data_IF_662779760758
#
_entry.id   IF_662779760758
#
_cell.length_a   1.000
_cell.length_b   1.000
_cell.length_c   1.000
_cell.angle_alpha   90.00
_cell.angle_beta   90.00
_cell.angle_gamma   90.00
#
_symmetry.space_group_name_H-M   'P 1'
#
loop_
_entity.id
_entity.type
_entity.pdbx_description
1 polymer ?
#
# COMPACT_ATOMS: atom_id res chain seq x y z
N UNK A 1 -25.66 10.64 5.26
CA UNK A 1 -24.60 11.41 5.25
C UNK A 1 -24.13 10.84 4.44
N UNK A 2 -23.25 10.91 3.08
CA UNK A 2 -23.05 10.06 2.47
C UNK A 2 -21.20 10.08 3.19
N UNK A 3 -20.84 8.66 3.45
CA UNK A 3 -19.22 8.75 4.28
C UNK A 3 -18.14 9.21 3.13
N UNK A 4 -17.25 9.86 4.17
CA UNK A 4 -15.97 10.88 3.21
C UNK A 4 -15.38 9.70 2.82
N UNK A 5 -15.60 9.36 1.27
CA UNK A 5 -14.94 8.58 0.41
C UNK A 5 -13.75 8.89 0.14
N UNK A 6 -12.47 8.01 0.75
CA UNK A 6 -11.01 8.64 0.31
C UNK A 6 -10.21 7.82 -0.91
N UNK A 7 -11.20 6.47 -1.06
CA UNK A 7 -10.94 6.05 -2.56
C UNK A 7 -12.38 5.57 -3.35
N UNK A 8 -12.34 6.40 -4.74
CA UNK A 8 -12.88 5.84 -5.22
C UNK A 8 -12.62 5.46 -6.54
N UNK A 9 -13.72 4.07 -7.00
CA UNK A 9 -13.34 3.24 -8.26
C UNK A 9 -14.49 2.95 -9.18
N UNK A 10 -14.98 3.25 -10.42
CA UNK A 10 -15.67 2.81 -11.06
C UNK A 10 -15.20 2.39 -12.28
N UNK A 11 -15.76 1.16 -12.78
CA UNK A 11 -15.81 0.50 -14.26
C UNK A 11 -14.56 0.42 -14.40
N UNK A 12 -13.55 -0.06 -13.70
CA UNK A 12 -11.89 0.13 -13.99
C UNK A 12 -11.73 -1.58 -14.60
N UNK A 13 -11.10 -1.53 -15.72
CA UNK A 13 -10.47 -2.25 -16.47
C UNK A 13 -8.93 -2.45 -16.38
N UNK A 14 -8.33 -3.43 -16.50
CA UNK A 14 -7.06 -3.98 -17.11
C UNK A 14 -6.72 -4.61 -17.47
N UNK A 15 -6.32 -4.99 -18.84
CA UNK A 15 -5.66 -5.90 -19.71
C UNK A 15 -4.07 -5.95 -19.79
N UNK A 16 -3.21 -7.26 -20.19
CA UNK A 16 -2.38 -7.14 -20.18
C UNK A 16 -2.07 -8.02 -21.71
N UNK A 17 -1.21 -7.41 -22.80
CA UNK A 17 -1.27 -8.35 -23.65
C UNK A 17 -0.28 -9.10 -23.13
N UNK A 18 -0.62 -10.42 -23.73
CA UNK A 18 0.20 -12.35 -24.02
C UNK A 18 0.66 -12.79 -24.67
N UNK A 19 1.24 -13.35 -25.67
CA UNK A 19 1.89 -13.45 -26.18
C UNK A 19 0.40 -15.10 -27.01
N UNK A 20 -0.25 -15.50 -26.47
CA UNK A 20 -1.13 -16.45 -26.61
C UNK A 20 -2.51 -15.51 -26.65
N UNK A 21 -2.93 -14.65 -26.00
CA UNK A 21 -4.36 -14.40 -25.53
C UNK A 21 -4.29 -12.97 -24.55
N UNK A 22 -4.71 -12.10 -24.66
CA UNK A 22 -4.81 -10.94 -23.62
C UNK A 22 -5.21 -11.26 -22.42
N UNK A 23 -4.53 -11.34 -21.37
CA UNK A 23 -4.81 -11.39 -19.86
C UNK A 23 -6.21 -10.28 -19.70
N UNK A 24 -7.45 -10.25 -19.31
CA UNK A 24 -8.00 -9.18 -18.32
C UNK A 24 -7.81 -9.56 -17.14
N UNK A 25 -7.17 -8.64 -16.37
CA UNK A 25 -6.92 -8.88 -14.84
C UNK A 25 -7.65 -8.39 -13.91
N UNK A 26 -8.33 -7.32 -14.48
CA UNK A 26 -9.40 -6.33 -14.00
C UNK A 26 -10.60 -5.96 -15.02
N UNK A 27 -11.87 -5.97 -14.55
CA UNK A 27 -12.84 -6.29 -15.30
C UNK A 27 -14.55 -5.24 -15.09
N UNK A 28 -14.03 -4.50 -14.87
CA UNK A 28 -15.09 -3.56 -14.63
C UNK A 28 -15.15 -3.56 -13.07
N UNK A 29 -14.34 -3.08 -12.22
CA UNK A 29 -14.40 -3.11 -10.61
C UNK A 29 -15.20 -1.74 -10.66
N UNK A 30 -16.00 -1.88 -9.33
CA UNK A 30 -15.89 -0.33 -8.91
C UNK A 30 -16.25 -0.79 -7.04
N UNK A 31 -15.31 0.01 -6.76
CA UNK A 31 -15.33 0.00 -5.10
C UNK A 31 -15.12 1.44 -4.04
N UNK A 32 -16.15 1.60 -3.20
CA UNK A 32 -15.62 2.58 -1.87
C UNK A 32 -14.95 1.93 -1.06
N UNK A 33 -14.07 2.99 -0.61
CA UNK A 33 -13.39 3.14 0.66
C UNK A 33 -13.64 4.32 1.31
N UNK A 34 -14.18 4.05 2.26
CA UNK A 34 -14.68 5.26 3.48
C UNK A 34 -12.96 5.80 4.06
N UNK A 35 -13.10 6.46 4.70
CA UNK A 35 -12.09 7.19 5.55
C UNK A 35 -11.90 6.53 6.96
N UNK A 36 -10.52 6.63 7.42
CA UNK A 36 -10.31 5.55 8.63
C UNK A 36 -11.30 4.19 8.48
N UNK A 37 -11.31 3.54 7.21
CA UNK A 37 -11.56 2.46 6.37
C UNK A 37 -10.40 1.29 6.72
N UNK A 38 -10.65 -0.10 6.94
CA UNK A 38 -9.41 -0.82 7.10
C UNK A 38 -10.50 -2.19 5.87
N UNK A 39 -10.05 -2.33 4.49
CA UNK A 39 -10.35 -3.14 3.89
C UNK A 39 -9.83 -4.20 3.57
N UNK A 40 -9.86 -5.52 3.49
CA UNK A 40 -9.29 -6.83 2.89
C UNK A 40 -9.36 -7.37 1.39
N UNK A 41 -9.07 -7.03 0.51
CA UNK A 41 -9.47 -7.96 -0.64
C UNK A 41 -8.63 -8.97 -1.04
N UNK A 42 -9.63 -10.07 -0.61
CA UNK A 42 -9.55 -11.60 -0.80
C UNK A 42 -9.67 -12.46 -2.13
N UNK A 43 -9.03 -13.34 -2.50
CA UNK A 43 -9.72 -14.21 -4.33
C UNK A 43 -8.34 -15.06 -4.27
N UNK A 44 -8.66 -16.07 -4.92
CA UNK A 44 -7.32 -16.65 -5.38
C UNK A 44 -6.13 -16.39 -5.99
N UNK A 45 -5.39 -16.81 -6.22
CA UNK A 45 -4.09 -16.04 -6.72
C UNK A 45 -4.41 -16.08 -8.06
N UNK A 46 -3.95 -15.07 -9.24
CA UNK A 46 -4.00 -14.57 -10.14
C UNK A 46 -5.28 -13.79 -10.60
N UNK A 47 -5.95 -13.67 -9.44
CA UNK A 47 -7.73 -13.10 -9.85
C UNK A 47 -7.64 -11.65 -10.15
N UNK A 48 -6.16 -10.93 -9.75
CA UNK A 48 -6.14 -9.81 -10.45
C UNK A 48 -6.01 -8.40 -9.35
N UNK A 49 -6.04 -9.06 -7.69
CA UNK A 49 -6.10 -8.34 -6.78
C UNK A 49 -4.30 -7.37 -7.08
N UNK A 50 -3.72 -7.35 -6.92
CA UNK A 50 -2.00 -7.20 -7.07
C UNK A 50 -2.34 -6.00 -7.76
N UNK A 51 -2.87 -6.61 -9.63
CA UNK A 51 -3.14 -5.44 -10.19
C UNK A 51 -3.89 -4.48 -10.44
N UNK A 52 -5.06 -4.46 -9.65
CA UNK A 52 -6.37 -3.53 -8.95
C UNK A 52 -5.24 -2.61 -8.17
N UNK A 53 -4.54 -3.09 -7.28
CA UNK A 53 -3.87 -2.06 -6.05
C UNK A 53 -2.63 -1.62 -6.60
N UNK A 54 -1.77 -2.05 -7.94
CA UNK A 54 -0.87 -1.30 -8.57
C UNK A 54 -1.74 -0.17 -9.34
N UNK A 55 -2.64 -0.15 -10.02
CA UNK A 55 -3.86 0.56 -10.76
C UNK A 55 -4.45 2.01 -9.73
N UNK A 56 -4.78 1.65 -8.80
CA UNK A 56 -5.17 2.11 -7.83
C UNK A 56 -3.81 3.25 -7.17
N UNK A 57 -3.05 2.47 -6.93
CA UNK A 57 -1.38 3.19 -6.72
C UNK A 57 -1.25 4.21 -7.57
N UNK A 58 -1.69 3.99 -9.26
CA UNK A 58 -1.28 4.83 -9.70
C UNK A 58 0.62 4.40 -10.25
N UNK A 59 1.02 3.16 -9.86
CA UNK A 59 2.03 2.54 -10.58
C UNK A 59 1.93 1.75 -12.08
N UNK A 60 0.68 1.62 -12.21
CA UNK A 60 -0.44 1.13 -13.61
C UNK A 60 -1.27 1.99 -14.18
N UNK A 61 -1.53 1.95 -15.74
CA UNK A 61 -2.36 2.60 -15.81
C UNK A 61 -3.58 1.93 -15.79
N UNK A 62 -4.78 2.09 -15.76
CA UNK A 62 -6.03 1.57 -16.40
C UNK A 62 -6.08 1.69 -17.92
N UNK A 63 -7.02 1.08 -18.07
CA UNK A 63 -7.27 0.84 -19.46
C UNK A 63 -8.88 1.40 -19.80
N UNK A 64 -9.25 1.54 -19.03
CA UNK A 64 -10.68 2.43 -19.15
C UNK A 64 -11.20 2.48 -17.32
N UNK A 65 -12.25 3.20 -17.40
CA UNK A 65 -12.85 3.65 -16.14
C UNK A 65 -12.33 5.27 -15.44
N UNK A 66 -12.51 4.74 -14.07
CA UNK A 66 -12.48 6.23 -13.11
C UNK A 66 -11.38 5.52 -12.24
N UNK A 67 -10.59 6.17 -11.32
CA UNK A 67 -9.97 6.35 -10.10
C UNK A 67 -10.00 7.67 -9.60
N UNK A 68 -10.80 8.07 -8.26
CA UNK A 68 -10.17 8.89 -7.33
C UNK A 68 -9.67 8.84 -5.91
N UNK A 69 -8.28 9.15 -5.80
CA UNK A 69 -8.11 9.35 -4.26
C UNK A 69 -8.35 10.36 -3.08
N UNK A 70 -8.71 10.84 -2.41
CA UNK A 70 -8.98 11.95 -1.26
C UNK A 70 -9.96 13.29 -2.23
N UNK A 71 -10.90 13.05 -3.62
CA UNK A 71 -11.02 13.38 -4.26
C UNK A 71 -10.54 13.87 -5.50
N UNK A 72 -9.01 13.34 -5.61
CA UNK A 72 -7.96 13.79 -6.77
C UNK A 72 -8.31 12.79 -7.26
N UNK A 73 -9.37 12.82 -8.92
CA UNK A 73 -8.74 11.88 -10.32
C UNK A 73 -7.36 11.53 -10.09
N UNK A 74 -7.59 10.67 -10.60
CA UNK A 74 -5.86 9.93 -10.91
C UNK A 74 -5.65 9.35 -12.77
N UNK A 75 -7.36 9.21 -12.76
CA UNK A 75 -7.19 8.59 -13.99
C UNK A 75 -6.79 9.42 -15.64
N UNK A 76 -6.29 8.92 -16.32
CA UNK A 76 -6.13 10.15 -17.23
C UNK A 76 -4.44 11.16 -16.91
N UNK A 77 -4.26 10.83 -16.32
CA UNK A 77 -2.98 11.55 -15.58
C UNK A 77 -1.56 10.88 -16.35
N UNK A 78 -0.40 11.91 -16.42
CA UNK A 78 0.93 11.79 -17.04
C UNK A 78 1.47 10.39 -15.96
N UNK A 79 2.68 9.86 -16.67
CA UNK A 79 3.31 9.54 -15.21
C UNK A 79 3.78 10.52 -14.15
N UNK A 80 4.51 11.70 -14.56
CA UNK A 80 5.09 12.75 -13.30
C UNK A 80 3.51 13.04 -12.58
N UNK A 81 2.37 13.46 -12.73
CA UNK A 81 1.01 13.91 -12.34
C UNK A 81 1.03 12.33 -11.64
N UNK A 82 0.75 11.06 -11.72
CA UNK A 82 0.75 10.02 -10.94
C UNK A 82 1.70 10.27 -9.91
N UNK A 83 3.44 10.25 -10.29
CA UNK A 83 3.96 10.30 -9.62
C UNK A 83 3.87 10.91 -8.12
N UNK A 84 3.33 12.36 -8.33
CA UNK A 84 3.30 13.32 -7.31
C UNK A 84 1.94 13.32 -6.90
N UNK A 85 0.71 12.69 -7.37
CA UNK A 85 -0.36 11.76 -6.64
C UNK A 85 -0.27 10.68 -5.33
N UNK A 86 0.83 9.88 -5.99
CA UNK A 86 1.03 8.79 -4.81
C UNK A 86 2.28 9.48 -3.91
N UNK A 87 3.20 10.49 -4.19
CA UNK A 87 3.86 10.85 -3.28
C UNK A 87 2.48 11.60 -2.12
N UNK A 88 1.35 12.09 -2.60
CA UNK A 88 1.18 12.96 -1.78
C UNK A 88 -0.25 12.30 -0.74
N UNK A 89 -0.69 11.27 -1.49
CA UNK A 89 -1.96 10.38 -1.16
C UNK A 89 -1.61 8.77 -0.72
N UNK A 90 -0.54 8.39 -0.84
CA UNK A 90 -0.56 7.09 -1.00
C UNK A 90 0.82 6.65 -0.47
N UNK A 91 0.51 5.58 0.48
CA UNK A 91 1.41 4.63 0.61
C UNK A 91 1.05 3.10 0.77
N UNK A 92 2.50 2.72 -0.09
CA UNK A 92 2.49 1.26 -0.54
C UNK A 92 3.61 0.20 0.34
N UNK A 93 2.94 -0.91 1.10
CA UNK A 93 3.41 -2.32 1.49
C UNK A 93 3.47 -2.91 0.66
N UNK A 94 4.79 -3.59 0.30
CA UNK A 94 5.02 -4.66 -0.77
C UNK A 94 5.32 -5.97 -0.18
N UNK A 95 4.77 -7.40 -0.72
CA UNK A 95 5.31 -8.28 0.07
C UNK A 95 6.39 -8.85 -0.03
N UNK A 96 7.20 -8.14 -0.34
CA UNK A 96 8.79 -8.12 -0.76
C UNK A 96 9.88 -7.08 -0.18
N UNK A 97 9.36 -5.79 0.43
CA UNK A 97 9.96 -5.30 1.10
C UNK A 97 10.17 -3.86 0.03
N UNK A 98 10.62 -4.41 -0.69
CA UNK A 98 10.83 -3.08 -1.75
C UNK A 98 12.14 -2.21 -1.15
N UNK A 99 12.99 -2.60 -0.08
CA UNK A 99 13.66 -1.86 0.65
C UNK A 99 15.30 -1.48 -0.50
N UNK A 100 15.82 -0.12 0.13
CA UNK A 100 17.18 0.16 -1.06
C UNK A 100 18.09 -0.75 -0.23
N UNK A 101 18.28 -1.77 -0.64
CA UNK A 101 19.76 -2.49 0.20
C UNK A 101 21.14 -1.75 0.17
N UNK A 102 21.39 -0.58 0.00
CA UNK A 102 22.45 0.34 -0.09
C UNK A 102 22.34 1.71 0.51
N UNK A 103 20.99 2.21 1.09
CA UNK A 103 20.59 2.50 2.20
C UNK A 103 20.17 2.25 3.97
N UNK A 104 21.19 2.98 4.81
CA UNK A 104 20.73 2.44 6.03
C UNK A 104 18.96 2.65 6.39
N UNK A 105 18.70 2.07 7.15
CA UNK A 105 16.92 2.44 7.88
C UNK A 105 16.62 3.74 7.77
N UNK A 106 16.99 4.63 8.53
CA UNK A 106 16.89 6.05 8.43
C UNK A 106 16.46 6.66 7.01
N UNK A 107 17.63 6.27 6.21
CA UNK A 107 17.83 6.96 4.69
C UNK A 107 16.38 6.36 4.18
N UNK A 108 16.03 5.10 4.08
CA UNK A 108 14.98 4.41 3.51
C UNK A 108 13.77 5.17 3.97
N UNK A 109 13.18 5.40 4.97
CA UNK A 109 12.22 6.28 5.36
C UNK A 109 12.40 7.65 4.99
N UNK A 110 13.02 8.57 5.25
CA UNK A 110 13.60 9.84 5.09
C UNK A 110 13.24 10.26 3.33
N UNK A 111 13.84 9.00 2.62
CA UNK A 111 13.92 9.37 1.06
C UNK A 111 12.44 9.92 0.91
N UNK A 112 11.14 9.16 0.86
CA UNK A 112 10.17 9.93 0.09
C UNK A 112 9.85 11.22 0.57
N UNK A 113 9.98 11.37 1.79
CA UNK A 113 9.92 13.03 2.28
C UNK A 113 10.52 14.10 1.72
N UNK A 114 11.64 13.44 1.26
CA UNK A 114 12.86 14.45 1.04
C UNK A 114 12.72 14.75 -0.79
N UNK A 115 11.84 13.44 -1.52
CA UNK A 115 11.39 13.56 -3.08
C UNK A 115 10.24 14.08 -2.97
N UNK A 116 9.06 14.78 -1.86
CA UNK A 116 8.42 15.27 -1.84
C UNK A 116 9.07 16.87 -1.08
N UNK A 117 9.77 17.16 -1.29
CA UNK A 117 10.44 18.64 -1.13
C UNK A 117 11.11 18.69 0.24
N UNK A 118 10.55 17.79 1.30
CA UNK A 118 11.29 18.13 2.97
C UNK A 118 12.87 18.53 2.53
N UNK A 119 13.18 19.69 4.05
CA UNK A 119 14.18 19.17 4.36
C UNK A 119 14.93 18.23 4.17
N UNK A 120 16.41 17.91 4.23
CA UNK A 120 17.02 16.50 4.62
C UNK A 120 16.74 16.56 6.03
N UNK A 121 17.13 17.60 7.42
CA UNK A 121 17.10 17.65 8.44
C UNK A 121 15.76 17.08 9.04
N UNK A 122 14.70 17.79 8.40
CA UNK A 122 13.29 17.45 8.86
C UNK A 122 12.63 16.10 8.32
N UNK A 123 13.32 15.93 7.00
CA UNK A 123 12.85 14.19 7.13
C UNK A 123 13.60 13.23 7.75
N UNK A 124 14.63 13.60 8.09
CA UNK A 124 15.53 12.63 9.27
C UNK A 124 14.94 12.25 10.23
N UNK A 125 14.25 13.55 10.91
CA UNK A 125 13.73 13.75 12.04
C UNK A 125 12.70 13.09 12.13
N UNK A 126 11.77 13.19 11.23
CA UNK A 126 10.28 12.90 10.80
C UNK A 126 10.80 10.91 10.68
N UNK A 127 11.73 10.85 9.84
CA UNK A 127 11.99 9.20 10.02
C UNK A 127 11.89 8.71 11.11
N UNK A 128 13.19 9.22 12.24
CA UNK A 128 13.57 8.90 13.45
C UNK A 128 12.10 8.52 14.30
N UNK A 129 11.11 9.38 14.61
CA UNK A 129 9.84 9.33 14.93
C UNK A 129 9.16 7.76 14.20
N UNK A 130 9.19 7.91 13.34
CA UNK A 130 8.51 7.41 12.65
C UNK A 130 9.06 5.17 12.91
N UNK A 131 10.56 5.39 13.09
CA UNK A 131 11.50 3.98 12.92
C UNK A 131 10.90 3.76 15.12
N UNK A 132 10.69 5.02 15.35
CA UNK A 132 10.59 4.70 17.21
C UNK A 132 9.01 4.31 17.65
N UNK A 133 8.02 4.50 16.32
CA UNK A 133 7.11 4.49 17.06
C UNK A 133 6.50 2.77 16.22
N UNK A 134 7.70 2.29 15.13
CA UNK A 134 7.32 0.96 14.68
C UNK A 134 8.97 -0.11 15.59
N UNK A 135 9.21 0.16 16.49
CA UNK A 135 10.01 -0.58 17.15
C UNK A 135 11.46 -0.68 16.69
N UNK A 136 12.04 0.38 16.23
CA UNK A 136 13.20 0.72 14.88
C UNK A 136 14.22 1.10 15.66
N UNK A 137 14.01 1.81 16.59
CA UNK A 137 14.80 3.15 16.81
C UNK A 137 16.22 3.15 16.65
N UNK A 138 16.47 1.81 17.66
CA UNK A 138 17.69 0.83 17.56
C UNK A 138 18.86 0.75 16.35
N UNK A 139 17.93 0.12 15.57
CA UNK A 139 17.84 -0.13 14.37
C UNK A 139 18.11 1.18 13.21
N UNK A 140 18.07 2.57 13.15
CA UNK A 140 18.40 3.71 12.26
C UNK A 140 19.50 3.13 11.58
N UNK A 141 20.56 3.30 11.94
CA UNK A 141 21.51 3.23 11.22
C UNK A 141 22.09 1.62 10.30
N UNK A 142 21.04 0.61 11.04
CA UNK A 142 21.12 -0.56 10.35
C UNK A 142 20.67 -0.52 8.81
N UNK A 143 21.56 -1.62 7.57
CA UNK A 143 21.04 -1.77 6.74
C UNK A 143 19.94 -2.28 6.39
N UNK A 144 19.23 -2.76 5.46
CA UNK A 144 17.95 -3.90 5.44
C UNK A 144 18.43 -5.13 5.53
N UNK A 145 19.83 -5.45 5.20
CA UNK A 145 20.45 -6.79 5.06
C UNK A 145 20.79 -7.74 6.22
N UNK A 146 21.10 -6.45 7.57
CA UNK A 146 21.21 -7.46 8.71
C UNK A 146 19.93 -7.48 9.43
N UNK A 147 19.18 -6.99 9.38
CA UNK A 147 17.64 -7.15 9.38
C UNK A 147 16.94 -8.19 9.66
N UNK A 148 15.54 -8.77 10.60
CA UNK A 148 14.93 -10.00 10.26
C UNK A 148 13.75 -9.34 8.78
N UNK A 149 13.12 -10.73 8.75
CA UNK A 149 12.14 -10.47 7.85
C UNK A 149 10.58 -9.34 8.33
N UNK A 150 10.62 -9.99 9.56
CA UNK A 150 9.29 -8.87 10.21
C UNK A 150 10.16 -7.00 10.44
N UNK A 151 11.64 -6.86 10.63
CA UNK A 151 12.03 -5.87 10.70
C UNK A 151 12.06 -5.04 9.61
N UNK A 152 12.46 -5.84 8.46
CA UNK A 152 12.21 -4.76 6.92
C UNK A 152 10.79 -4.79 7.08
N UNK A 153 10.04 -5.50 6.95
CA UNK A 153 8.62 -5.41 6.63
C UNK A 153 7.87 -4.37 7.47
N UNK A 154 8.32 -3.85 8.99
CA UNK A 154 8.26 -2.84 9.48
C UNK A 154 9.16 -1.61 9.13
N UNK A 155 10.20 -1.51 8.81
CA UNK A 155 10.63 -0.54 7.68
C UNK A 155 10.13 -0.39 6.38
N UNK A 156 9.38 -1.16 6.13
CA UNK A 156 8.69 -0.61 4.53
C UNK A 156 7.50 -0.01 5.04
N UNK A 157 6.81 -0.37 6.35
CA UNK A 157 5.70 0.47 6.69
C UNK A 157 6.02 1.16 7.04
N UNK A 158 7.15 1.69 7.71
CA UNK A 158 7.61 3.05 8.18
C UNK A 158 8.00 3.81 7.03
N UNK A 159 8.60 3.60 5.90
CA UNK A 159 8.85 4.41 4.51
C UNK A 159 7.40 4.50 3.85
N UNK A 160 6.51 3.88 3.80
CA UNK A 160 4.83 3.98 3.71
C UNK A 160 4.53 5.45 4.36
N UNK A 161 4.71 4.68 5.52
CA UNK A 161 4.30 6.49 6.42
C UNK A 161 4.92 7.79 5.47
N UNK A 162 6.26 7.93 5.31
CA UNK A 162 6.77 9.02 5.75
C UNK A 162 6.51 10.22 5.04
N UNK A 163 5.06 10.47 4.08
CA UNK A 163 4.61 11.49 3.62
C UNK A 163 2.96 11.80 3.83
N UNK A 164 3.02 11.44 5.20
CA UNK A 164 1.33 10.99 5.99
C UNK A 164 0.39 10.47 4.48
N UNK A 165 0.82 9.42 4.11
CA UNK A 165 -0.70 9.21 3.32
C UNK A 165 -1.71 9.06 3.64
N UNK A 166 -3.01 9.79 3.35
CA UNK A 166 -4.23 9.34 2.94
C UNK A 166 -4.75 7.81 3.08
N UNK A 167 -4.45 6.95 2.21
CA UNK A 167 -4.52 5.94 2.13
C UNK A 167 -3.32 4.81 1.87
N UNK A 168 -3.33 3.83 2.89
CA UNK A 168 -2.37 2.72 2.60
C UNK A 168 -2.56 1.55 1.99
N UNK A 169 -1.77 1.38 1.09
CA UNK A 169 -2.13 -0.23 0.01
C UNK A 169 -0.97 -0.87 0.93
N UNK A 170 -1.50 -2.23 1.09
CA UNK A 170 -0.96 -2.97 0.84
C UNK A 170 -0.67 -4.54 0.36
N UNK A 171 0.15 -4.90 -0.21
CA UNK A 171 0.37 -6.57 -1.08
C UNK A 171 0.97 -7.17 -0.10
N UNK A 172 -0.08 -8.38 -0.08
CA UNK A 172 0.46 -9.60 0.89
C UNK A 172 1.52 -9.21 2.10
N UNK A 173 1.42 -8.54 3.10
CA UNK A 173 2.06 -8.05 3.89
C UNK A 173 2.49 -9.06 4.96
N UNK A 174 2.17 -9.78 5.12
CA UNK A 174 2.87 -11.00 5.47
C UNK A 174 3.22 -12.18 5.33
N UNK A 175 3.04 -12.20 3.46
CA UNK A 175 3.64 -13.42 2.75
C UNK A 175 4.69 -13.77 2.94
N UNK A 176 6.02 -12.99 3.07
CA UNK A 176 7.48 -13.18 2.95
C UNK A 176 7.70 -13.27 4.89
N UNK A 177 6.82 -13.53 5.93
CA UNK A 177 7.28 -13.72 6.97
C UNK A 177 6.99 -15.25 7.86
N UNK A 178 7.57 -15.15 9.02
CA UNK A 178 7.26 -16.19 9.74
C UNK A 178 5.53 -15.81 10.15
N UNK A 179 5.40 -17.10 11.49
CA UNK A 179 3.88 -16.69 11.82
C UNK A 179 4.19 -15.79 12.83
N UNK A 180 5.46 -15.38 14.08
CA UNK A 180 5.82 -14.23 14.73
C UNK A 180 5.75 -13.11 14.02
N UNK A 181 6.31 -12.78 13.20
CA UNK A 181 6.76 -11.80 12.20
C UNK A 181 5.34 -11.33 11.89
N UNK A 182 4.69 -12.34 11.30
CA UNK A 182 3.31 -12.10 10.48
C UNK A 182 2.22 -11.14 11.19
N UNK A 183 1.98 -11.78 12.69
CA UNK A 183 1.28 -11.30 13.92
C UNK A 183 1.75 -10.08 14.11
N UNK A 184 3.06 -9.95 14.43
CA UNK A 184 3.80 -8.80 14.87
C UNK A 184 3.44 -7.55 14.22
N UNK A 185 3.20 -7.86 12.75
CA UNK A 185 3.20 -6.53 10.99
C UNK A 185 1.21 -6.24 11.41
N UNK A 186 0.62 -7.39 11.45
CA UNK A 186 -1.16 -7.75 11.42
C UNK A 186 -1.50 -6.66 12.41
N UNK A 187 -0.85 -6.97 13.78
CA UNK A 187 -0.78 -5.94 15.06
C UNK A 187 -0.71 -4.32 15.00
N UNK A 188 0.43 -4.05 14.26
CA UNK A 188 0.82 -3.27 13.87
C UNK A 188 0.01 -2.07 12.75
N UNK A 189 -0.69 -3.27 11.80
CA UNK A 189 -1.78 -2.40 10.73
C UNK A 189 -2.79 -2.16 11.30
N UNK A 190 -3.24 -3.54 12.45
CA UNK A 190 -4.30 -2.68 13.17
C UNK A 190 -4.50 -1.12 14.02
N UNK A 191 -3.19 -0.97 14.73
CA UNK A 191 -2.63 0.08 15.56
C UNK A 191 -3.30 1.22 14.47
N UNK A 192 -2.02 1.15 13.46
CA UNK A 192 -2.52 2.46 12.37
C UNK A 192 -3.74 2.85 11.76
N UNK A 193 -4.80 1.17 11.69
CA UNK A 193 -6.17 1.88 11.36
C UNK A 193 -6.88 2.72 12.51
N UNK A 194 -6.09 1.89 13.86
CA UNK A 194 -7.17 2.28 15.02
C UNK A 194 -6.79 3.85 15.75
N UNK A 195 -5.92 4.84 14.68
CA UNK A 195 -5.19 5.56 15.00
C UNK A 195 -5.61 6.68 13.54
N UNK A 196 -6.71 5.95 12.91
CA UNK A 196 -7.10 6.88 11.60
C UNK A 196 -6.83 6.38 10.77
N UNK A 197 -6.05 5.61 10.37
CA UNK A 197 -5.38 5.47 8.44
C UNK A 197 -6.14 4.40 7.59
N UNK A 198 -6.67 5.24 6.74
CA UNK A 198 -7.50 3.95 5.92
C UNK A 198 -6.57 3.18 5.05
N UNK A 199 -7.30 1.97 4.78
CA UNK A 199 -5.67 0.75 4.66
C UNK A 199 -6.77 0.07 3.87
N UNK A 200 -6.16 -0.19 2.63
CA UNK A 200 -6.48 -1.53 1.05
C UNK A 200 -5.57 -2.33 1.38
N UNK A 201 -5.83 -3.49 1.50
CA UNK A 201 -4.88 -4.86 2.31
C UNK A 201 -5.22 -5.74 1.10
N UNK A 202 -4.37 -6.38 0.07
CA UNK A 202 -4.73 -7.37 -0.34
C UNK A 202 -4.24 -8.97 0.54
N UNK A 203 -4.51 -9.84 0.11
CA UNK A 203 -4.14 -11.38 1.03
C UNK A 203 -5.18 -12.26 0.40
N UNK A 204 -4.66 -13.57 0.86
CA UNK A 204 -5.30 -15.18 0.93
C UNK A 204 -5.21 -15.39 1.78
N UNK A 205 -5.33 -14.91 3.09
CA UNK A 205 -4.99 -15.28 3.93
C UNK A 205 -6.08 -15.05 4.70
N UNK A 206 -7.32 -16.14 5.55
CA UNK A 206 -8.53 -15.74 6.24
C UNK A 206 -8.09 -14.58 7.91
N UNK A 207 -7.13 -15.47 8.36
CA UNK A 207 -6.81 -14.27 9.58
C UNK A 207 -6.32 -13.12 9.52
N UNK A 208 -5.68 -12.74 8.11
CA UNK A 208 -5.56 -11.74 7.82
C UNK A 208 -6.54 -10.30 8.08
N UNK A 209 -7.14 -11.11 7.15
CA UNK A 209 -8.31 -10.42 6.61
C UNK A 209 -9.21 -10.43 7.87
N UNK A 210 -9.49 -11.27 8.68
CA UNK A 210 -10.35 -11.11 9.96
C UNK A 210 -10.27 -10.13 10.95
N UNK A 211 -8.96 -9.49 10.76
CA UNK A 211 -8.61 -8.02 10.80
C UNK A 211 -9.02 -6.80 10.55
N UNK A 212 -9.93 -7.13 9.44
CA UNK A 212 -10.26 -5.20 8.38
C UNK A 212 -11.53 -5.28 8.91
N UNK A 213 -12.37 -4.40 8.71
CA UNK A 213 -13.86 -4.02 8.68
C UNK A 213 -14.84 -4.64 7.86
N UNK A 214 -14.12 -4.80 6.55
CA UNK A 214 -14.66 -5.17 5.36
C UNK A 214 -14.21 -5.98 4.66
N UNK A 215 -14.36 -7.15 4.16
CA UNK A 215 -14.07 -8.33 3.07
C UNK A 215 -14.76 -7.86 1.81
N UNK A 216 -13.78 -7.58 0.94
CA UNK A 216 -14.01 -7.40 -0.30
C UNK A 216 -13.34 -8.75 -0.91
N UNK A 217 -14.38 -9.63 -1.88
CA UNK A 217 -14.16 -10.87 -2.71
C UNK A 217 -14.08 -10.63 -4.02
N UNK A 218 -12.63 -10.68 -4.35
CA UNK A 218 -12.14 -10.86 -6.17
C UNK A 218 -12.29 -12.37 -6.43
N UNK A 219 -12.93 -12.51 -7.61
CA UNK A 219 -12.64 -14.01 -8.58
C UNK A 219 -12.65 -13.42 -10.31
N UNK A 220 -12.25 -14.30 -10.92
CA UNK A 220 -11.47 -13.79 -12.46
C UNK A 220 -11.62 -12.13 -12.80
N UNK A 221 -11.10 -11.41 -12.05
CA UNK A 221 -11.27 -9.74 -12.11
C UNK A 221 -12.26 -9.22 -11.76
N UNK A 222 -13.10 -9.24 -11.03
CA UNK A 222 -14.40 -8.93 -10.57
C UNK A 222 -14.23 -9.26 -9.35
N UNK A 223 -15.13 -7.99 -8.43
CA UNK A 223 -15.58 -8.24 -7.33
C UNK A 223 -17.22 -8.81 -6.95
N UNK A 224 -17.13 -9.87 -6.14
CA UNK A 224 -18.52 -10.81 -6.03
C UNK A 224 -19.54 -10.07 -4.87
#
# INVERSE_FOLDING_TARGET
>A
MTADTVLRVRGVYRTFAAELAPVRAVRGIDLDVARAEFIAIMGPSGCGKSTLLNVVAGLDIADEGQIAIDGEPITGKTADELAEARRRHVGIVFQFFNLLGGMSSLENVALPAMIAGMRRKSAETRARDLLDLLGLGDKATDFPSVLSGGQRQRLAIARALANEPTLLLADEPTGALDSDGGTEVLELFRRLHDDGQTIVMVTHSDEVAAGADRIVRMRDGRVE
#
